data_IF_030598258607
#
_entry.id   IF_030598258607
#
_cell.length_a   1.000
_cell.length_b   1.000
_cell.length_c   1.000
_cell.angle_alpha   90.00
_cell.angle_beta   90.00
_cell.angle_gamma   90.00
#
_symmetry.space_group_name_H-M   'P 1'
#
loop_
_entity.id
_entity.type
_entity.pdbx_description
1 polymer ?
#
# COMPACT_ATOMS: atom_id res chain seq x y z
N UNK A 1 -14.24 -0.29 5.44
CA UNK A 1 -12.71 -0.44 6.36
C UNK A 1 -12.44 -1.71 5.97
N UNK A 2 -10.64 -2.00 5.88
CA UNK A 2 -10.48 -3.05 5.30
C UNK A 2 -11.14 -4.61 5.70
N UNK A 3 -10.83 -4.80 6.79
CA UNK A 3 -12.15 -5.67 7.34
C UNK A 3 -13.30 -5.73 7.07
N UNK A 4 -14.52 -4.88 6.76
CA UNK A 4 -15.31 -4.82 5.68
C UNK A 4 -15.64 -5.27 4.77
N UNK A 5 -13.78 -5.91 4.12
CA UNK A 5 -13.78 -6.15 2.82
C UNK A 5 -13.55 -8.00 2.96
N UNK A 6 -13.33 -8.33 4.14
CA UNK A 6 -12.90 -10.08 3.97
C UNK A 6 -11.20 -9.39 4.00
N UNK A 7 -11.28 -8.25 4.32
CA UNK A 7 -9.30 -8.12 3.47
C UNK A 7 -8.19 -8.28 4.95
N UNK A 8 -8.50 -8.49 6.24
CA UNK A 8 -7.46 -9.21 7.05
C UNK A 8 -7.64 -10.76 7.14
N UNK A 9 -8.72 -11.46 6.88
CA UNK A 9 -8.93 -12.40 7.17
C UNK A 9 -7.96 -12.91 5.77
N UNK A 10 -8.17 -12.41 4.46
CA UNK A 10 -7.21 -12.74 3.82
C UNK A 10 -5.87 -12.30 3.75
N UNK A 11 -5.45 -11.75 4.61
CA UNK A 11 -3.98 -11.34 4.85
C UNK A 11 -3.86 -12.01 5.82
N UNK A 12 -4.57 -12.69 6.78
CA UNK A 12 -3.86 -14.09 7.72
C UNK A 12 -3.87 -15.11 6.95
N UNK A 13 -4.17 -15.23 6.44
CA UNK A 13 -4.42 -16.68 5.11
C UNK A 13 -2.60 -16.78 4.49
N UNK A 14 -2.40 -15.45 4.00
CA UNK A 14 -1.23 -15.54 3.09
C UNK A 14 -0.11 -16.04 4.18
N UNK A 15 -0.46 -16.03 5.39
CA UNK A 15 1.06 -16.18 6.59
C UNK A 15 1.27 -17.94 6.97
N UNK A 16 0.11 -18.51 5.68
CA UNK A 16 0.23 -19.96 5.76
C UNK A 16 1.08 -20.18 4.28
N UNK A 17 1.38 -19.13 3.66
CA UNK A 17 1.71 -19.30 2.12
C UNK A 17 2.70 -19.75 2.24
N UNK A 18 2.58 -21.43 1.11
CA UNK A 18 4.91 -21.59 0.62
C UNK A 18 5.73 -20.84 0.32
N UNK A 19 5.30 -19.15 0.06
CA UNK A 19 6.00 -18.51 -0.55
C UNK A 19 6.77 -17.62 0.50
N UNK A 20 8.07 -17.98 0.88
CA UNK A 20 8.74 -16.87 2.18
C UNK A 20 8.18 -15.13 1.57
N UNK A 21 8.41 -14.68 0.35
CA UNK A 21 8.40 -13.63 0.23
C UNK A 21 6.73 -12.91 0.59
N UNK A 22 5.75 -13.85 0.19
CA UNK A 22 4.27 -13.27 0.71
C UNK A 22 3.90 -13.96 2.21
N UNK A 23 4.72 -14.96 2.86
CA UNK A 23 4.89 -14.83 4.22
C UNK A 23 5.38 -13.69 4.60
N UNK A 24 6.71 -13.21 4.25
CA UNK A 24 7.15 -12.54 5.32
C UNK A 24 6.60 -10.68 5.25
N UNK A 25 6.00 -10.58 3.91
CA UNK A 25 5.05 -8.85 3.38
C UNK A 25 3.78 -9.34 4.55
N UNK A 26 3.17 -10.31 4.29
CA UNK A 26 1.60 -10.51 5.24
C UNK A 26 1.83 -10.13 6.73
N UNK A 27 3.35 -10.82 7.14
CA UNK A 27 3.69 -10.57 8.61
C UNK A 27 3.76 -9.28 8.97
N UNK A 28 4.84 -8.04 8.16
CA UNK A 28 4.68 -7.08 8.42
C UNK A 28 3.87 -6.22 8.87
N UNK A 29 2.92 -6.41 7.56
CA UNK A 29 1.74 -5.32 7.47
C UNK A 29 0.89 -6.04 8.48
N UNK A 30 0.66 -6.74 8.98
CA UNK A 30 -0.03 -7.04 10.70
C UNK A 30 0.31 -6.65 11.68
N UNK A 31 1.93 -6.78 11.46
CA UNK A 31 2.78 -6.07 12.84
C UNK A 31 2.67 -4.89 12.61
N UNK A 32 2.75 -4.78 11.49
CA UNK A 32 2.73 -2.90 11.45
C UNK A 32 1.65 -1.93 11.57
N UNK A 33 0.36 -2.68 11.62
CA UNK A 33 -0.77 -1.76 11.20
C UNK A 33 -1.75 -2.64 12.25
N UNK A 34 -1.85 -3.51 12.61
CA UNK A 34 -2.99 -4.61 13.62
C UNK A 34 -2.64 -5.09 14.88
N UNK A 35 -0.90 -5.01 14.79
CA UNK A 35 -0.35 -5.18 16.37
C UNK A 35 0.01 -3.37 16.82
N UNK A 36 -0.84 -3.47 18.21
CA UNK A 36 -0.84 -2.09 19.30
C UNK A 36 0.71 -2.73 19.82
N UNK A 37 1.74 -2.00 19.10
CA UNK A 37 3.27 -1.42 19.38
C UNK A 37 2.75 -0.47 20.25
N UNK A 38 2.71 -0.56 22.20
CA UNK A 38 2.66 0.71 22.46
C UNK A 38 3.54 1.77 22.60
N UNK A 39 4.25 2.44 21.69
CA UNK A 39 4.94 3.50 21.50
C UNK A 39 5.37 3.98 20.08
N UNK A 40 4.50 5.08 19.40
CA UNK A 40 5.44 5.76 18.91
C UNK A 40 6.61 5.25 17.70
N UNK A 41 6.33 4.67 16.74
CA UNK A 41 6.70 4.85 15.40
C UNK A 41 6.09 4.90 14.40
N UNK A 42 5.84 5.99 13.67
CA UNK A 42 4.80 6.22 12.73
C UNK A 42 6.35 6.38 11.86
N UNK A 43 6.47 5.18 10.41
CA UNK A 43 7.21 5.43 9.54
C UNK A 43 7.28 7.01 9.14
N UNK A 44 8.03 7.83 9.70
CA UNK A 44 8.53 9.36 8.40
C UNK A 44 8.46 8.70 7.14
N UNK A 45 7.62 9.59 6.60
CA UNK A 45 7.21 9.36 5.32
C UNK A 45 8.28 9.02 3.97
N UNK A 46 9.36 8.38 4.04
CA UNK A 46 10.31 8.22 3.83
C UNK A 46 9.67 7.06 2.00
N UNK A 47 8.58 7.61 1.34
CA UNK A 47 8.28 7.67 -0.01
C UNK A 47 9.83 7.13 -0.74
N UNK A 48 10.54 6.18 -0.42
CA UNK A 48 11.74 5.71 -1.14
C UNK A 48 10.51 4.91 -2.21
N UNK A 49 10.25 6.18 -3.22
CA UNK A 49 9.47 6.01 -4.75
C UNK A 49 10.19 5.17 -5.83
N UNK A 50 10.25 3.88 -4.97
CA UNK A 50 10.54 2.54 -5.87
C UNK A 50 9.28 3.32 -6.93
N UNK A 51 9.28 4.05 -7.97
CA UNK A 51 8.27 4.27 -9.42
C UNK A 51 6.87 3.29 -9.13
N UNK A 52 6.20 3.53 -9.03
CA UNK A 52 4.89 2.80 -9.53
C UNK A 52 4.79 3.96 -10.68
N UNK A 53 5.28 2.89 -12.11
CA UNK A 53 5.50 3.30 -13.22
C UNK A 53 4.28 3.46 -14.00
N UNK A 54 3.00 4.21 -13.44
CA UNK A 54 2.15 4.18 -15.04
C UNK A 54 1.99 4.31 -15.92
N UNK A 55 2.57 3.73 -17.34
CA UNK A 55 2.06 4.64 -18.30
C UNK A 55 3.45 4.89 -18.77
N UNK A 56 4.63 5.15 -19.34
CA UNK A 56 4.91 5.80 -20.07
C UNK A 56 4.62 6.18 -21.10
N UNK A 57 4.36 8.48 -21.21
CA UNK A 57 4.77 8.86 -22.44
C UNK A 57 4.34 10.33 -21.68
N UNK A 58 5.38 11.01 -21.86
CA UNK A 58 5.52 12.47 -21.77
C UNK A 58 3.84 12.88 -22.73
N UNK A 59 3.14 13.36 -22.35
CA UNK A 59 2.27 14.43 -22.28
C UNK A 59 2.24 15.07 -21.39
N UNK A 60 3.02 16.23 -21.74
CA UNK A 60 2.35 17.38 -20.70
C UNK A 60 1.37 18.07 -20.95
N UNK A 61 0.26 17.66 -20.07
CA UNK A 61 -0.89 18.47 -20.01
C UNK A 61 -1.02 20.34 -20.24
N UNK A 62 -1.34 20.81 -21.10
CA UNK A 62 -1.04 21.93 -21.20
C UNK A 62 -1.89 22.83 -20.01
N UNK A 63 -1.82 23.76 -19.36
CA UNK A 63 -2.28 24.75 -18.34
C UNK A 63 -3.01 25.28 -18.87
N UNK A 64 -4.48 25.15 -19.33
CA UNK A 64 -5.41 25.46 -19.71
C UNK A 64 -6.86 24.99 -19.69
N UNK A 65 -7.21 25.76 -18.74
CA UNK A 65 -8.95 25.02 -18.52
C UNK A 65 -9.72 24.93 -18.90
N UNK A 66 -10.94 24.14 -18.60
CA UNK A 66 -11.94 23.55 -19.30
C UNK A 66 -12.66 24.53 -19.36
N UNK A 67 -13.47 24.75 -20.82
CA UNK A 67 -14.12 26.20 -20.70
C UNK A 67 -15.70 25.03 -21.70
N UNK A 68 -17.15 25.01 -20.96
CA UNK A 68 -17.97 24.88 -21.32
C UNK A 68 -18.81 25.63 -21.82
N UNK A 69 -18.89 26.19 -23.05
CA UNK A 69 -19.64 26.91 -24.33
C UNK A 69 -20.83 25.90 -23.82
#
# INVERSE_FOLDING_TARGET
MIDDAEGLEKIENLQSHDNTEIYEKAVKMLESYWLEEEDEVMPSGDNAQNGFNFGSQQNSVPSGGFNFG
#
